data_IF_772202902809
#
_entry.id   IF_772202902809
#
_cell.length_a   1.000
_cell.length_b   1.000
_cell.length_c   1.000
_cell.angle_alpha   90.00
_cell.angle_beta   90.00
_cell.angle_gamma   90.00
#
_symmetry.space_group_name_H-M   'P 1'
#
loop_
_entity.id
_entity.type
_entity.pdbx_description
1 polymer ?
#
# COMPACT_ATOMS: atom_id res chain seq x y z
N UNK A 1 -8.69 5.91 -2.44
CA UNK A 1 -8.94 4.92 -2.05
C UNK A 1 -10.22 4.71 -1.38
N UNK A 2 -10.64 3.42 -2.23
CA UNK A 2 -11.97 2.46 -1.52
C UNK A 2 -11.40 1.20 -0.96
N UNK A 3 -11.08 1.29 0.45
CA UNK A 3 -10.54 0.40 1.36
C UNK A 3 -11.13 -0.81 1.06
N UNK A 4 -10.96 -1.82 -0.13
CA UNK A 4 -11.27 -2.72 -0.89
C UNK A 4 -10.55 -3.92 -0.27
N UNK A 5 -8.89 -3.43 0.10
CA UNK A 5 -8.16 -4.43 0.78
C UNK A 5 -7.70 -5.70 0.04
N UNK A 6 -7.95 -5.55 -1.44
CA UNK A 6 -7.20 -6.19 -2.34
C UNK A 6 -5.97 -6.52 -2.39
N UNK A 7 -5.55 -4.91 -2.85
CA UNK A 7 -4.04 -5.06 -2.59
C UNK A 7 -3.45 -6.06 -1.28
N UNK A 8 -3.35 -6.00 -0.44
CA UNK A 8 -3.14 -6.51 0.97
C UNK A 8 -3.63 -8.33 0.63
N UNK A 9 -4.82 -8.45 0.39
CA UNK A 9 -4.87 -10.23 0.18
C UNK A 9 -4.23 -10.82 -0.86
N UNK A 10 -4.00 -10.48 -2.26
CA UNK A 10 -2.90 -10.49 -3.34
C UNK A 10 -1.46 -10.68 -3.38
N UNK A 11 -1.16 -9.65 -2.02
CA UNK A 11 0.44 -9.65 -1.89
C UNK A 11 1.00 -10.74 -1.16
N UNK A 12 1.93 -10.86 -2.27
CA UNK A 12 2.41 -13.17 -1.65
C UNK A 12 3.37 -12.70 -0.83
N UNK A 13 3.79 -11.61 -0.04
CA UNK A 13 4.75 -11.36 0.96
C UNK A 13 4.51 -10.72 1.94
N UNK A 14 2.80 -10.77 1.95
CA UNK A 14 2.41 -9.82 2.92
C UNK A 14 2.94 -8.59 3.53
N UNK A 15 3.43 -7.96 2.48
CA UNK A 15 3.87 -6.38 2.70
C UNK A 15 2.99 -5.24 2.95
N UNK A 16 1.38 -5.27 2.98
CA UNK A 16 0.73 -4.01 2.72
C UNK A 16 -0.27 -4.22 4.03
N UNK A 17 0.05 -3.30 4.99
CA UNK A 17 -1.65 -3.07 5.71
C UNK A 17 -2.49 -2.31 5.83
N UNK A 18 -3.55 -1.89 5.87
CA UNK A 18 -4.87 -1.33 5.66
C UNK A 18 -5.86 -1.59 6.72
N UNK A 19 -5.26 -0.20 7.41
CA UNK A 19 -6.90 -0.17 7.94
C UNK A 19 -8.04 0.69 7.32
N UNK A 20 -9.15 0.80 7.91
CA UNK A 20 -9.91 1.45 7.08
C UNK A 20 -11.13 1.42 8.27
N UNK A 21 -11.67 2.77 8.40
CA UNK A 21 -13.09 3.24 9.46
C UNK A 21 -14.41 3.46 8.30
N UNK A 22 -15.39 3.53 8.65
CA UNK A 22 -16.59 4.06 8.28
C UNK A 22 -16.95 5.64 8.19
N UNK A 23 -17.01 6.49 7.74
CA UNK A 23 -16.98 7.78 7.85
C UNK A 23 -18.46 7.70 8.37
N UNK A 24 -19.24 9.48 8.93
CA UNK A 24 -20.08 9.71 9.08
C UNK A 24 -21.03 10.30 7.58
N UNK A 25 -20.22 9.99 6.58
CA UNK A 25 -21.26 10.02 5.08
C UNK A 25 -21.21 8.92 4.65
N UNK A 26 -20.97 7.75 5.15
CA UNK A 26 -21.43 5.99 4.65
C UNK A 26 -20.10 5.56 3.87
N UNK A 27 -19.34 6.25 3.30
CA UNK A 27 -18.26 5.67 2.64
C UNK A 27 -17.17 5.68 3.65
N UNK A 28 -16.59 4.39 3.19
CA UNK A 28 -15.70 3.64 3.78
C UNK A 28 -14.27 3.91 3.03
N UNK A 29 -13.29 4.56 4.21
CA UNK A 29 -12.00 5.18 3.86
C UNK A 29 -10.92 4.68 4.38
N UNK A 30 -9.67 4.57 3.95
CA UNK A 30 -8.49 4.30 4.44
C UNK A 30 -8.40 5.14 4.88
N UNK A 31 -7.84 4.63 6.94
CA UNK A 31 -7.15 5.54 7.68
C UNK A 31 -5.76 5.30 7.70
N UNK A 32 -5.31 4.27 7.79
CA UNK A 32 -4.03 3.56 7.32
C UNK A 32 -3.66 2.98 6.07
N UNK A 33 -2.77 3.24 5.82
CA UNK A 33 -2.01 2.77 4.51
C UNK A 33 -0.45 2.23 4.48
N UNK A 34 0.19 1.13 4.73
CA UNK A 34 1.28 0.67 5.19
C UNK A 34 2.16 0.14 4.03
N UNK A 35 3.04 -0.10 3.27
CA UNK A 35 3.51 -0.68 2.64
C UNK A 35 5.40 -1.44 3.43
N UNK A 36 5.63 -2.25 3.87
CA UNK A 36 7.40 -2.79 4.18
C UNK A 36 7.66 -2.87 2.82
N UNK A 37 8.44 -2.06 2.27
CA UNK A 37 9.50 -1.74 1.55
C UNK A 37 10.64 -2.83 1.56
N UNK A 38 10.98 -3.48 2.56
CA UNK A 38 11.62 -4.56 3.13
C UNK A 38 11.35 -5.95 2.70
N UNK A 39 9.49 -6.25 2.91
CA UNK A 39 9.21 -7.32 2.51
C UNK A 39 8.56 -7.05 1.48
N UNK A 40 8.41 -5.95 0.38
CA UNK A 40 7.98 -5.81 -0.70
C UNK A 40 8.71 -6.53 -1.61
N UNK A 41 8.54 -7.45 -2.46
CA UNK A 41 9.20 -8.56 -3.66
C UNK A 41 9.08 -7.60 -5.30
N UNK A 42 8.73 -6.16 -5.34
CA UNK A 42 8.13 -5.60 -6.10
C UNK A 42 7.35 -6.42 -7.53
N UNK A 43 6.66 -7.05 -7.32
CA UNK A 43 5.80 -7.96 -8.02
C UNK A 43 4.77 -7.51 -9.10
N UNK A 44 4.12 -6.62 -8.88
CA UNK A 44 3.13 -5.46 -9.34
C UNK A 44 2.11 -6.38 -9.32
N UNK A 45 1.79 -7.27 -8.70
CA UNK A 45 0.30 -7.73 -8.10
C UNK A 45 -0.80 -6.72 -7.59
N UNK A 46 -0.43 -6.00 -6.57
CA UNK A 46 -1.23 -5.03 -6.43
C UNK A 46 -1.50 -3.82 -7.28
N UNK A 47 -0.89 -3.70 -8.17
CA UNK A 47 -1.33 -2.43 -9.42
C UNK A 47 -2.56 -3.43 -10.24
N UNK A 48 -2.38 -4.46 -10.45
CA UNK A 48 -3.42 -5.11 -11.08
C UNK A 48 -4.13 -5.53 -10.58
N UNK A 49 -4.31 -5.64 -9.30
CA UNK A 49 -5.34 -6.39 -8.44
C UNK A 49 -6.09 -4.77 -7.96
N UNK A 50 -5.52 -3.53 -8.65
CA UNK A 50 -6.69 -2.37 -8.13
C UNK A 50 -7.19 -2.19 -8.93
N UNK A 51 -8.60 -2.12 -8.75
CA UNK A 51 -10.17 -1.71 -9.39
C UNK A 51 -10.34 -0.47 -10.01
N UNK A 52 -9.12 0.51 -9.74
CA UNK A 52 -9.34 2.20 -9.60
C UNK A 52 -7.67 2.91 -9.39
N UNK A 53 -6.68 1.71 -9.98
CA UNK A 53 -5.60 2.35 -10.24
C UNK A 53 -4.90 3.46 -8.81
N UNK A 54 -5.18 2.89 -7.79
CA UNK A 54 -5.21 3.40 -6.96
C UNK A 54 -3.85 3.30 -5.90
N UNK A 55 -3.31 2.40 -6.59
CA UNK A 55 -1.84 2.21 -6.37
C UNK A 55 -0.97 1.54 -7.56
N UNK A 56 0.12 2.32 -7.55
CA UNK A 56 0.71 1.68 -9.23
C UNK A 56 2.62 1.83 -8.52
N UNK A 57 3.17 0.72 -9.18
CA UNK A 57 4.69 0.71 -9.09
C UNK A 57 5.23 1.67 -9.94
N UNK A 58 6.31 2.86 -9.72
CA UNK A 58 6.66 3.89 -10.56
C UNK A 58 8.01 3.26 -10.67
N UNK A 59 8.51 3.80 -11.99
CA UNK A 59 9.89 3.60 -12.85
C UNK A 59 11.20 3.57 -11.78
N UNK A 60 11.10 4.42 -10.35
CA UNK A 60 11.68 4.80 -10.51
C UNK A 60 12.63 3.84 -8.96
N UNK A 61 14.18 3.25 -9.11
CA UNK A 61 14.26 2.22 -8.85
C UNK A 61 15.52 3.01 -7.55
N UNK A 62 16.06 4.49 -7.78
CA UNK A 62 16.49 5.05 -6.70
C UNK A 62 16.61 5.12 -5.55
N UNK A 63 16.31 4.42 -4.51
CA UNK A 63 16.01 4.70 -3.28
C UNK A 63 16.47 3.86 -2.09
N UNK A 64 16.91 4.74 -1.47
CA UNK A 64 18.15 4.29 -0.68
C UNK A 64 17.63 4.26 1.13
N UNK A 65 17.68 3.35 1.71
CA UNK A 65 17.07 3.15 3.01
C UNK A 65 18.31 3.07 4.16
N UNK A 66 18.48 3.91 4.98
CA UNK A 66 19.55 3.47 6.32
C UNK A 66 19.15 3.19 7.28
N UNK A 67 18.04 3.53 7.58
CA UNK A 67 17.13 3.17 9.14
C UNK A 67 16.43 2.19 8.89
N UNK A 68 15.91 1.58 9.78
CA UNK A 68 15.02 0.63 9.63
C UNK A 68 13.43 1.13 9.74
N UNK A 69 13.04 2.39 10.48
CA UNK A 69 11.96 3.26 10.41
C UNK A 69 11.81 3.64 9.12
N UNK A 70 12.74 3.69 7.86
CA UNK A 70 12.47 4.23 6.44
C UNK A 70 12.16 2.95 6.29
N UNK A 71 11.39 2.04 5.88
CA UNK A 71 11.04 0.87 5.75
C UNK A 71 9.62 0.96 5.35
N UNK A 72 8.89 1.62 6.35
CA UNK A 72 7.80 1.69 6.40
C UNK A 72 7.20 2.85 5.68
N UNK A 73 7.08 2.61 4.32
CA UNK A 73 5.89 3.68 3.22
C UNK A 73 4.63 3.85 4.13
N UNK A 74 4.29 5.27 4.28
CA UNK A 74 2.52 5.44 4.91
C UNK A 74 2.67 6.12 3.73
N UNK A 75 1.15 6.55 3.96
CA UNK A 75 -0.32 7.08 3.41
C UNK A 75 0.56 8.52 2.71
N UNK A 76 1.38 8.98 3.44
CA UNK A 76 1.59 10.70 3.43
C UNK A 76 2.87 10.69 2.63
N UNK A 77 3.72 9.45 2.57
CA UNK A 77 4.83 9.57 1.62
C UNK A 77 4.28 9.07 0.31
N UNK A 78 3.42 8.77 0.55
CA UNK A 78 2.85 8.11 -0.91
C UNK A 78 2.20 9.03 -1.99
#
# INVERSE_FOLDING_TARGET
>A
MIACKLCSAVCPAQAITIESEERDDGTRRTTSFEIDAFKCIYCGFCEEACPVDSIVETDFFAYHMTENEQRIQTKEML
#
